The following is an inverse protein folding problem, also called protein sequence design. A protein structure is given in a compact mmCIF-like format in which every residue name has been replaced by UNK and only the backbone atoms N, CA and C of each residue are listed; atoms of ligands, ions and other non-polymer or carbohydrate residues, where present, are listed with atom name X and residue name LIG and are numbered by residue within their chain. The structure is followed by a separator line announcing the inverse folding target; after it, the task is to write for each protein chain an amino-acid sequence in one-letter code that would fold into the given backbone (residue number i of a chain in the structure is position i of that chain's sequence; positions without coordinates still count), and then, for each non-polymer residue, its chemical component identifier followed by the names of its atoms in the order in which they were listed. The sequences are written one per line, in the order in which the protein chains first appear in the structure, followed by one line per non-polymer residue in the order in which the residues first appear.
data_IF_363563786990
#
_entry.id   IF_363563786990
#
_cell.length_a   1.000
_cell.length_b   1.000
_cell.length_c   1.000
_cell.angle_alpha   90.00
_cell.angle_beta   90.00
_cell.angle_gamma   90.00
#
_symmetry.space_group_name_H-M   'P 1'
#
loop_
_entity.id
_entity.type
_entity.pdbx_description
1 polymer ?
#
# COMPACT_ATOMS: atom_id res chain seq x y z
N UNK A 1 -2.92 2.06 27.63
CA UNK A 1 -3.34 3.37 27.99
C UNK A 1 -4.37 3.65 26.87
N UNK A 2 -5.02 3.95 26.58
CA UNK A 2 -6.40 4.56 25.49
C UNK A 2 -6.29 6.02 25.78
N UNK A 3 -5.61 6.96 24.55
CA UNK A 3 -5.54 8.35 24.50
C UNK A 3 -6.87 8.73 24.40
N UNK A 4 -7.49 9.29 25.55
CA UNK A 4 -9.32 9.91 25.12
C UNK A 4 -8.57 11.10 24.66
N UNK A 5 -9.68 11.44 23.44
CA UNK A 5 -9.19 12.59 22.41
C UNK A 5 -8.02 12.72 21.72
N UNK A 6 -7.38 11.54 21.62
CA UNK A 6 -5.94 11.82 20.54
C UNK A 6 -7.10 11.76 18.59
N UNK A 7 -7.17 13.46 18.43
CA UNK A 7 -7.24 13.40 16.89
C UNK A 7 -6.71 12.14 15.56
N UNK A 8 -6.87 11.95 14.64
CA UNK A 8 -6.37 11.30 13.72
C UNK A 8 -5.12 12.02 13.59
N UNK A 9 -4.65 13.29 13.19
CA UNK A 9 -3.01 13.55 13.32
C UNK A 9 -2.32 13.67 14.57
N UNK A 10 -2.98 13.22 16.18
CA UNK A 10 -2.00 13.06 17.22
C UNK A 10 -1.75 11.28 17.12
N UNK A 11 -2.56 10.44 16.43
CA UNK A 11 -2.29 8.92 15.92
C UNK A 11 -1.04 8.65 15.14
N UNK A 12 -1.42 9.24 13.44
CA UNK A 12 -0.16 9.64 12.91
C UNK A 12 0.94 10.16 13.63
N UNK A 13 1.02 11.13 14.18
CA UNK A 13 2.16 11.49 14.55
C UNK A 13 3.17 10.12 15.95
N UNK A 14 1.95 9.92 16.61
CA UNK A 14 2.54 8.87 17.34
C UNK A 14 2.96 7.66 16.55
N UNK A 15 2.63 6.89 15.30
CA UNK A 15 2.65 5.88 14.00
C UNK A 15 4.46 6.29 13.88
N UNK A 16 4.39 7.72 13.42
CA UNK A 16 5.95 8.06 12.70
C UNK A 16 6.90 8.54 14.18
N UNK A 17 6.47 8.80 15.10
CA UNK A 17 7.28 8.71 16.28
C UNK A 17 7.82 7.15 16.56
N UNK A 18 6.78 6.22 16.42
CA UNK A 18 7.78 4.74 16.99
C UNK A 18 8.56 4.63 15.32
N UNK A 19 8.12 4.43 14.36
CA UNK A 19 9.33 3.86 12.90
C UNK A 19 10.35 5.19 13.44
N UNK A 20 10.33 6.44 13.59
CA UNK A 20 11.58 7.28 13.72
C UNK A 20 12.57 6.46 14.38
N UNK A 21 12.41 6.21 15.73
CA UNK A 21 12.76 5.46 17.29
C UNK A 21 13.44 4.34 16.05
N UNK A 22 12.89 3.46 15.78
CA UNK A 22 13.27 1.52 14.92
C UNK A 22 14.38 2.74 13.89
N UNK A 23 14.24 3.13 12.93
CA UNK A 23 15.24 3.49 12.23
C UNK A 23 16.48 4.27 12.58
N UNK A 24 16.55 5.11 14.07
CA UNK A 24 17.59 5.15 14.64
C UNK A 24 18.13 4.68 15.64
N UNK A 25 17.47 3.27 15.90
CA UNK A 25 17.85 2.24 16.34
C UNK A 25 18.85 1.36 14.97
N UNK A 26 18.30 1.02 13.65
CA UNK A 26 18.73 0.61 13.25
C UNK A 26 20.20 1.48 12.19
N UNK A 27 19.93 2.71 12.67
CA UNK A 27 21.32 3.84 12.26
C UNK A 27 22.63 3.45 13.44
N UNK A 28 22.01 2.92 14.76
CA UNK A 28 22.63 2.60 15.92
C UNK A 28 23.56 1.48 15.65
N UNK A 29 22.85 0.53 14.88
CA UNK A 29 23.25 -1.04 14.97
C UNK A 29 24.30 -0.70 13.20
N UNK A 30 23.94 0.37 12.55
CA UNK A 30 25.03 0.41 11.56
C UNK A 30 24.52 -0.76 10.92
N UNK A 31 22.83 -0.94 10.22
CA UNK A 31 22.44 -1.97 9.46
C UNK A 31 21.48 -0.80 8.56
N UNK A 32 21.09 0.04 8.72
CA UNK A 32 20.16 1.41 8.28
C UNK A 32 20.62 1.31 6.72
N UNK A 33 21.86 1.41 6.30
CA UNK A 33 22.30 1.31 5.09
C UNK A 33 21.63 0.25 4.18
N UNK A 34 22.32 -1.05 4.64
CA UNK A 34 21.82 -2.40 4.27
C UNK A 34 20.18 -2.35 4.02
N UNK A 35 19.64 -1.88 4.66
CA UNK A 35 18.14 -2.53 4.94
C UNK A 35 17.34 -2.22 3.83
N UNK A 36 16.55 -2.44 2.97
CA UNK A 36 15.47 -2.15 2.79
C UNK A 36 14.26 -1.67 3.66
N UNK A 37 13.50 -0.72 3.64
CA UNK A 37 12.97 -0.60 4.47
C UNK A 37 11.71 -0.06 3.75
N UNK A 38 10.35 -0.68 4.00
CA UNK A 38 9.24 -0.10 2.95
C UNK A 38 7.92 0.01 4.40
N UNK A 39 7.20 1.07 4.48
CA UNK A 39 6.57 1.47 5.24
C UNK A 39 5.22 1.83 4.38
N UNK A 40 4.38 1.13 5.13
CA UNK A 40 3.12 1.24 4.03
C UNK A 40 1.75 0.77 4.96
N UNK A 41 0.17 1.45 4.72
CA UNK A 41 -0.97 0.95 5.24
C UNK A 41 -0.90 0.03 4.84
N UNK A 42 -1.74 -1.66 5.66
CA UNK A 42 -2.76 -2.56 4.94
C UNK A 42 -3.68 -2.26 4.57
N UNK A 43 -4.28 -0.98 4.86
CA UNK A 43 -5.86 -0.70 4.06
C UNK A 43 -5.62 1.25 3.76
N UNK A 44 -6.43 1.79 2.95
CA UNK A 44 -7.01 3.23 2.92
C UNK A 44 -7.52 3.37 4.15
N UNK A 45 -7.59 4.30 4.61
CA UNK A 45 -8.56 5.17 5.66
C UNK A 45 -9.55 5.60 5.11
N UNK A 46 -10.97 4.54 4.94
CA UNK A 46 -11.89 4.47 4.31
C UNK A 46 -13.47 4.61 5.76
N UNK A 47 -14.11 5.48 5.98
CA UNK A 47 -15.53 4.97 6.63
C UNK A 47 -16.23 4.03 5.73
N UNK A 48 -16.10 2.28 6.09
CA UNK A 48 -17.14 1.95 4.80
C UNK A 48 -18.50 2.37 5.51
N UNK A 49 -19.63 2.58 4.56
CA UNK A 49 -20.41 3.37 4.52
C UNK A 49 -21.54 2.63 4.05
N UNK A 50 -20.93 1.42 3.32
CA UNK A 50 -21.29 0.32 2.59
C UNK A 50 -22.06 1.12 1.62
N UNK A 51 -21.43 2.18 0.98
CA UNK A 51 -21.53 2.51 -0.41
C UNK A 51 -20.15 2.26 -1.53
N UNK A 52 -20.64 2.03 -2.48
CA UNK A 52 -19.22 1.67 -3.46
C UNK A 52 -18.27 3.33 -3.82
N UNK A 53 -17.06 3.02 -3.68
CA UNK A 53 -16.36 4.22 -3.93
C UNK A 53 -16.52 4.95 -4.90
N UNK A 54 -16.84 6.60 -4.44
CA UNK A 54 -16.74 7.21 -5.38
C UNK A 54 -15.65 8.23 -5.42
N UNK A 55 -14.76 8.08 -4.67
CA UNK A 55 -13.47 8.68 -4.64
C UNK A 55 -11.86 7.47 -4.20
N UNK A 56 -10.91 8.04 -5.05
CA UNK A 56 -9.91 6.99 -4.65
C UNK A 56 -9.52 6.66 -3.12
N UNK A 57 -9.08 5.43 -3.24
CA UNK A 57 -8.94 5.33 -1.85
C UNK A 57 -7.29 4.72 -1.90
N UNK A 58 -6.69 5.57 -1.06
CA UNK A 58 -5.28 4.68 -1.52
C UNK A 58 -4.57 4.60 0.19
N UNK A 59 -3.55 4.16 0.13
CA UNK A 59 -2.26 3.82 1.71
C UNK A 59 -1.43 4.26 1.10
N UNK A 60 -0.31 5.31 2.50
CA UNK A 60 0.72 5.89 2.51
C UNK A 60 1.94 4.33 1.58
N UNK A 61 2.76 5.20 1.06
CA UNK A 61 3.65 3.48 0.60
C UNK A 61 5.13 4.98 0.37
N UNK A 62 6.17 4.23 1.98
CA UNK A 62 7.47 4.84 1.47
C UNK A 62 8.72 3.60 1.60
N UNK A 63 8.91 4.12 0.44
CA UNK A 63 10.22 2.64 0.20
C UNK A 63 11.88 3.42 0.00
N UNK A 64 12.72 2.79 0.90
CA UNK A 64 13.95 3.09 1.51
C UNK A 64 14.91 2.10 0.56
N UNK A 65 15.62 1.71 -0.45
CA UNK A 65 16.22 0.65 -1.17
C UNK A 65 17.50 0.83 -0.41
N UNK A 66 17.87 -0.90 0.14
CA UNK A 66 19.17 -1.07 0.52
C UNK A 66 20.52 -0.50 -0.30
N UNK A 67 21.52 0.21 0.55
CA UNK A 67 22.54 0.71 -0.72
C UNK A 67 22.54 2.29 -0.35
N UNK A 68 21.20 3.23 -0.06
CA UNK A 68 20.70 4.61 -0.01
C UNK A 68 20.83 5.17 1.62
N UNK A 69 21.60 6.03 1.68
CA UNK A 69 21.54 6.35 2.99
C UNK A 69 21.81 8.24 2.83
N UNK A 70 21.12 8.81 3.51
CA UNK A 70 21.20 10.33 3.58
C UNK A 70 20.55 11.00 2.66
N UNK A 71 19.74 10.18 1.50
CA UNK A 71 19.24 11.13 0.42
C UNK A 71 17.84 11.43 0.64
N UNK A 72 17.57 13.03 0.14
CA UNK A 72 16.01 13.03 0.53
C UNK A 72 15.03 12.43 -0.02
N UNK A 73 14.38 12.60 0.51
CA UNK A 73 12.46 12.33 0.24
C UNK A 73 12.50 12.25 -0.90
N UNK A 74 12.13 11.51 -2.02
CA UNK A 74 11.44 11.63 -3.38
C UNK A 74 10.79 11.72 -3.51
N UNK A 75 9.38 12.55 -4.28
CA UNK A 75 7.60 11.72 -4.94
C UNK A 75 7.97 10.70 -6.05
N UNK A 76 7.80 9.70 -6.18
CA UNK A 76 7.79 8.61 -7.32
C UNK A 76 5.96 9.12 -7.91
N UNK A 77 6.33 8.99 -9.52
CA UNK A 77 4.91 8.81 -9.76
C UNK A 77 4.59 7.55 -10.92
N UNK A 78 5.92 6.43 -9.93
CA UNK A 78 5.30 4.78 -10.91
C UNK A 78 4.31 4.50 -10.45
N UNK A 79 3.78 3.41 -10.83
CA UNK A 79 2.13 3.31 -10.97
C UNK A 79 2.10 1.95 -10.61
N UNK A 80 2.58 2.08 -8.85
CA UNK A 80 2.65 0.29 -8.46
C UNK A 80 1.59 0.58 -6.94
N UNK A 81 1.36 -0.82 -6.76
CA UNK A 81 0.67 -1.46 -5.99
C UNK A 81 0.85 -2.00 -4.75
N UNK A 82 0.01 -2.50 -3.86
CA UNK A 82 0.49 -3.92 -2.64
C UNK A 82 0.48 -5.27 -3.50
N UNK A 83 0.09 -5.28 -4.61
CA UNK A 83 0.38 -6.42 -5.65
C UNK A 83 1.90 -6.57 -5.59
N UNK A 84 2.73 -5.66 -5.32
CA UNK A 84 3.81 -5.34 -5.67
C UNK A 84 5.11 -5.52 -4.34
N UNK A 85 4.40 -5.58 -3.64
CA UNK A 85 4.71 -5.68 -1.87
C UNK A 85 5.94 -7.25 -2.19
N UNK A 86 5.29 -7.84 -1.99
CA UNK A 86 5.85 -9.76 -2.01
C UNK A 86 6.98 -9.40 -3.01
N UNK A 87 6.91 -9.30 -4.38
CA UNK A 87 7.70 -9.15 -5.62
C UNK A 87 9.00 -8.34 -5.09
N UNK A 88 8.61 -7.65 -4.32
CA UNK A 88 9.86 -6.19 -3.76
C UNK A 88 11.03 -6.77 -2.57
N UNK A 89 9.87 -7.33 -1.47
CA UNK A 89 10.83 -7.86 -0.58
C UNK A 89 11.63 -9.51 -0.80
N UNK A 90 10.90 -10.17 -1.83
CA UNK A 90 11.43 -11.32 -2.42
C UNK A 90 13.48 -11.03 -3.36
N UNK A 91 12.66 -9.51 -4.26
CA UNK A 91 14.16 -9.07 -4.76
C UNK A 91 14.82 -8.51 -3.79
N UNK A 92 14.31 -7.92 -2.86
CA UNK A 92 15.42 -6.99 -2.03
C UNK A 92 16.08 -8.26 -0.87
N UNK A 93 15.63 -8.96 -0.75
CA UNK A 93 16.20 -10.54 -0.15
C UNK A 93 17.24 -11.26 -0.62
N UNK A 94 17.23 -10.83 -1.94
CA UNK A 94 18.35 -12.01 -2.54
C UNK A 94 17.82 -12.88 -2.90
N UNK A 95 16.55 -13.26 -2.51
CA UNK A 95 16.11 -14.95 -2.77
C UNK A 95 16.08 -15.36 -4.14
N UNK A 96 16.48 -16.28 -4.36
CA UNK A 96 16.31 -16.90 -5.52
C UNK A 96 15.27 -17.72 -5.82
N UNK A 97 14.05 -18.19 -6.55
CA UNK A 97 12.87 -18.73 -6.61
C UNK A 97 12.62 -18.84 -7.91
N UNK A 98 11.74 -19.97 -8.02
CA UNK A 98 11.59 -19.94 -9.75
C UNK A 98 9.88 -19.92 -9.36
N UNK A 99 9.20 -19.06 -8.37
CA UNK A 99 7.84 -19.02 -8.13
C UNK A 99 8.16 -17.64 -9.23
N UNK A 100 7.24 -17.31 -10.08
CA UNK A 100 6.62 -15.58 -10.12
C UNK A 100 5.96 -14.81 -9.45
N UNK A 101 6.61 -13.57 -8.61
CA UNK A 101 5.29 -12.75 -7.84
C UNK A 101 5.34 -12.01 -8.06
N UNK A 102 5.53 -11.57 -9.90
CA UNK A 102 5.47 -10.34 -10.39
C UNK A 102 6.62 -9.67 -10.50
N UNK A 103 6.05 -8.36 -10.66
CA UNK A 103 7.10 -6.97 -10.27
C UNK A 103 7.36 -6.55 -8.96
N UNK A 104 8.68 -5.95 -8.69
CA UNK A 104 8.71 -5.26 -7.36
C UNK A 104 8.74 -4.01 -7.66
N UNK A 105 8.67 -2.73 -6.95
CA UNK A 105 8.52 -1.54 -6.71
C UNK A 105 9.53 -0.94 -7.73
N UNK A 106 10.74 -1.75 -7.53
CA UNK A 106 11.80 -1.07 -8.42
C UNK A 106 12.00 -1.49 -9.84
N UNK A 107 11.13 -2.36 -10.51
CA UNK A 107 10.60 -2.67 -11.80
C UNK A 107 9.68 -1.83 -12.52
N UNK A 108 8.97 -0.95 -12.03
CA UNK A 108 8.01 -0.18 -12.71
C UNK A 108 8.64 1.11 -12.57
N UNK A 109 9.14 1.82 -14.11
CA UNK A 109 9.34 2.56 -14.41
C UNK A 109 8.17 3.73 -14.27
N UNK A 110 8.77 5.29 -13.85
CA UNK A 110 8.28 6.25 -13.85
C UNK A 110 7.71 6.43 -15.07
N UNK A 111 6.02 7.32 -15.60
CA UNK A 111 5.88 7.09 -16.66
C UNK A 111 5.25 5.86 -17.52
N UNK A 112 5.41 4.58 -17.08
CA UNK A 112 4.88 3.75 -17.71
C UNK A 112 3.88 3.12 -17.02
N UNK A 113 2.65 3.21 -18.04
CA UNK A 113 1.26 2.73 -17.96
C UNK A 113 0.99 1.00 -17.18
N UNK A 114 0.53 1.32 -16.14
CA UNK A 114 0.51 -0.13 -15.07
C UNK A 114 -1.09 -0.21 -15.03
N UNK A 115 -1.55 -1.46 -15.40
CA UNK A 115 -2.78 -1.56 -14.74
C UNK A 115 -3.09 -2.49 -13.19
N UNK A 116 -3.92 -1.77 -12.18
CA UNK A 116 -3.27 -2.02 -11.14
C UNK A 116 -5.28 -2.70 -10.87
N UNK A 117 -5.24 -3.31 -9.66
CA UNK A 117 -6.33 -3.80 -9.40
C UNK A 117 -6.66 -3.78 -7.68
N UNK A 118 -8.07 -2.91 -7.39
CA UNK A 118 -8.34 -2.98 -6.15
C UNK A 118 -9.41 -3.65 -5.93
N UNK A 119 -9.69 -4.38 -5.22
CA UNK A 119 -10.80 -5.48 -4.92
C UNK A 119 -11.34 -4.66 -3.77
N UNK A 120 -12.54 -4.30 -3.87
CA UNK A 120 -13.47 -3.87 -2.84
C UNK A 120 -14.69 -5.30 -2.05
N UNK A 121 -14.75 -5.20 -1.14
CA UNK A 121 -16.14 -5.51 -0.48
C UNK A 121 -17.04 -4.81 -0.22
N UNK A 122 -18.19 -4.97 -0.52
CA UNK A 122 -19.52 -4.54 0.17
C UNK A 122 -20.44 -5.43 0.64
N UNK A 123 -20.60 -4.81 1.74
CA UNK A 123 -21.59 -5.73 2.77
C UNK A 123 -22.79 -4.97 2.26
N UNK A 124 -23.86 -5.94 1.90
CA UNK A 124 -25.06 -5.42 1.44
C UNK A 124 -26.62 -6.63 1.74
N UNK A 125 -26.76 -6.15 3.12
CA UNK A 125 -28.11 -6.62 3.29
C UNK A 125 -28.45 -7.99 3.90
N UNK A 126 -27.16 -8.55 4.06
CA UNK A 126 -26.19 -10.17 4.05
C UNK A 126 -25.34 -10.48 3.54
N UNK A 127 -25.76 -10.26 2.22
CA UNK A 127 -24.74 -10.77 0.92
C UNK A 127 -23.03 -9.69 1.16
N UNK A 128 -22.29 -10.37 0.68
CA UNK A 128 -20.83 -10.29 -0.07
C UNK A 128 -20.96 -10.14 -1.07
N UNK A 129 -20.63 -8.48 -1.93
CA UNK A 129 -20.23 -7.85 -3.34
C UNK A 129 -18.89 -7.78 -3.61
N UNK A 130 -18.18 -8.19 -4.15
CA UNK A 130 -16.64 -8.09 -4.30
C UNK A 130 -16.94 -7.29 -5.66
N UNK A 131 -16.43 -5.70 -5.51
CA UNK A 131 -15.74 -5.46 -6.91
C UNK A 131 -14.97 -4.55 -7.35
N UNK A 132 -14.24 -5.06 -8.20
CA UNK A 132 -12.79 -5.35 -9.15
C UNK A 132 -12.94 -3.57 -9.64
N UNK A 133 -12.09 -3.04 -9.47
CA UNK A 133 -11.27 -1.92 -9.99
C UNK A 133 -10.29 -1.96 -10.68
N UNK A 134 -9.67 -1.76 -12.05
CA UNK A 134 -8.56 -1.56 -12.62
C UNK A 134 -8.71 0.02 -12.63
N UNK A 135 -7.47 0.01 -12.34
CA UNK A 135 -6.71 1.31 -12.26
C UNK A 135 -5.75 1.65 -13.55
N UNK A 136 -5.85 2.18 -14.13
CA UNK A 136 -4.79 2.65 -15.12
C UNK A 136 -4.32 4.22 -15.63
N UNK A 137 -2.76 4.69 -15.04
CA UNK A 137 -2.89 6.14 -14.82
C UNK A 137 -2.37 6.60 -13.18
N UNK A 138 -2.79 7.50 -12.66
CA UNK A 138 -2.39 8.10 -11.36
C UNK A 138 -3.67 7.47 -10.86
N UNK A 139 -3.29 6.86 -9.53
CA UNK A 139 -4.26 6.03 -8.62
C UNK A 139 -5.25 7.11 -8.17
N UNK A 140 -4.68 8.59 -7.57
CA UNK A 140 -5.47 9.53 -7.37
C UNK A 140 -6.02 10.46 -8.17
N UNK A 141 -6.18 9.97 -9.28
CA UNK A 141 -7.43 10.53 -10.24
C UNK A 141 -8.59 9.53 -10.62
N UNK A 142 -9.58 9.70 -9.76
CA UNK A 142 -11.06 8.62 -10.11
C UNK A 142 -11.35 8.33 -11.48
N UNK A 143 -11.03 9.23 -12.20
CA UNK A 143 -11.56 9.16 -13.59
C UNK A 143 -10.92 7.96 -14.33
N UNK A 144 -9.45 7.64 -13.46
CA UNK A 144 -8.74 6.50 -13.79
C UNK A 144 -9.42 5.13 -13.37
N UNK A 145 -10.68 4.77 -12.82
CA UNK A 145 -10.82 3.64 -11.82
C UNK A 145 -12.30 3.24 -12.64
N UNK A 146 -11.78 2.05 -13.20
CA UNK A 146 -12.88 1.31 -13.94
C UNK A 146 -13.46 -0.26 -13.46
N UNK A 147 -14.57 -0.34 -12.99
CA UNK A 147 -14.87 -0.99 -12.26
C UNK A 147 -15.00 -2.37 -13.26
N UNK A 148 -14.38 -3.47 -13.51
CA UNK A 148 -14.22 -4.61 -14.31
C UNK A 148 -14.64 -5.80 -13.70
N UNK A 149 -15.23 -6.08 -12.83
CA UNK A 149 -15.80 -7.24 -12.15
C UNK A 149 -17.19 -6.54 -10.66
N UNK A 150 -18.19 -7.06 -10.79
CA UNK A 150 -18.97 -7.17 -9.46
C UNK A 150 -19.65 -8.35 -9.32
N UNK A 151 -19.28 -9.50 -8.33
CA UNK A 151 -19.88 -10.32 -8.62
C UNK A 151 -20.45 -10.28 -6.73
N UNK A 152 -21.75 -10.75 -6.65
CA UNK A 152 -22.12 -11.37 -5.29
C UNK A 152 -21.78 -12.79 -4.85
N UNK A 153 -20.98 -12.80 -3.72
CA UNK A 153 -20.89 -14.24 -3.40
C UNK A 153 -21.63 -14.77 -2.28
N UNK A 154 -22.79 -14.28 -1.82
CA UNK A 154 -23.75 -14.06 -1.14
C UNK A 154 -23.31 -13.96 0.06
N UNK A 155 -23.93 -14.52 1.16
CA UNK A 155 -22.93 -14.79 2.87
C UNK A 155 -22.30 -15.69 3.17
N UNK A 156 -21.08 -14.58 3.41
CA UNK A 156 -20.32 -15.78 3.93
C UNK A 156 -20.13 -16.12 5.80
N UNK A 157 -20.96 -15.67 6.56
CA UNK A 157 -21.52 -16.02 7.92
C UNK A 157 -22.51 -16.71 7.85
N UNK A 158 -23.05 -17.79 6.96
CA UNK A 158 -23.87 -18.59 7.15
C UNK A 158 -23.74 -19.94 8.14
#
# INVERSE_FOLDING_TARGET
NRVENGSFESAMRGCFGMIYSYIDEMRRLGVYEDSTIIITGDHPSARDDGEIPTQPRLTALFVKPAGTCDEPLVYSHAQVSQENLIPTIVKSAGIETENDYGRSYFDIAEGENVTRHHKFELYDDGDTRIIDFAITGMGRDFSNWKIVSDINIGSLYN
#
